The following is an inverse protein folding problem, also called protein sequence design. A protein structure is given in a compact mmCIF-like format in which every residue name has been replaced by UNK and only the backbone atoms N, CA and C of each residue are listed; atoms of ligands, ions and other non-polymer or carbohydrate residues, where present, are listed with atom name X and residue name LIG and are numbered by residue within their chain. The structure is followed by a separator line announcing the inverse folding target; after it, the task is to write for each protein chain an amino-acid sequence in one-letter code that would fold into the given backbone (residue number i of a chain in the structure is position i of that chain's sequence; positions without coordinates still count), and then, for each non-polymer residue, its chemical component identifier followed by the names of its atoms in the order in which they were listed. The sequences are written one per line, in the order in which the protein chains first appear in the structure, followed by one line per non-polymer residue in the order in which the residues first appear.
data_IF_504880869706
#
_entry.id   IF_504880869706
#
_cell.length_a   1.000
_cell.length_b   1.000
_cell.length_c   1.000
_cell.angle_alpha   90.00
_cell.angle_beta   90.00
_cell.angle_gamma   90.00
#
_symmetry.space_group_name_H-M   'P 1'
#
loop_
_entity.id
_entity.type
_entity.pdbx_description
1 polymer ?
#
# COMPACT_ATOMS: atom_id res chain seq x y z
N UNK A 1 -14.06 -40.01 18.97
CA UNK A 1 -15.14 -38.81 18.22
C UNK A 1 -16.34 -38.54 19.46
N UNK A 2 -17.10 -37.46 19.63
CA UNK A 2 -17.77 -36.99 20.13
C UNK A 2 -18.67 -37.24 19.47
N UNK A 3 -19.92 -38.13 19.52
CA UNK A 3 -21.03 -38.62 18.83
C UNK A 3 -22.31 -38.29 19.25
N UNK A 4 -22.31 -36.91 19.72
CA UNK A 4 -23.47 -36.48 20.33
C UNK A 4 -23.63 -35.33 19.00
N UNK A 5 -24.76 -34.71 18.55
CA UNK A 5 -25.54 -33.94 17.40
C UNK A 5 -25.98 -32.92 18.47
N UNK A 6 -24.56 -32.20 19.43
CA UNK A 6 -24.68 -31.08 19.76
C UNK A 6 -23.95 -29.88 18.88
N UNK A 7 -24.27 -28.49 19.03
CA UNK A 7 -23.98 -27.29 18.52
C UNK A 7 -22.72 -27.07 19.39
N UNK A 8 -21.67 -26.92 18.86
CA UNK A 8 -21.00 -26.13 19.77
C UNK A 8 -20.12 -24.60 18.41
N UNK A 9 -19.16 -23.90 19.46
CA UNK A 9 -19.20 -22.83 18.88
C UNK A 9 -17.34 -23.02 18.75
N UNK A 10 -16.83 -22.40 17.72
CA UNK A 10 -15.21 -22.44 17.97
C UNK A 10 -14.77 -21.84 16.51
N UNK A 11 -13.80 -20.82 17.52
CA UNK A 11 -12.96 -19.64 17.02
C UNK A 11 -12.20 -20.35 15.91
N UNK A 12 -12.42 -19.95 14.17
CA UNK A 12 -11.71 -20.01 12.83
C UNK A 12 -10.56 -19.06 12.60
N UNK A 13 -9.54 -19.33 12.58
CA UNK A 13 -8.44 -17.85 12.46
C UNK A 13 -8.20 -18.00 10.66
N UNK A 14 -8.84 -18.65 10.12
CA UNK A 14 -8.66 -18.19 8.65
C UNK A 14 -9.54 -17.52 8.34
N UNK A 15 -10.72 -17.73 8.81
CA UNK A 15 -12.15 -16.92 8.16
C UNK A 15 -12.00 -15.37 9.28
N UNK A 16 -11.12 -15.06 10.54
CA UNK A 16 -10.87 -13.83 10.65
C UNK A 16 -9.99 -13.54 10.29
N UNK A 17 -9.05 -13.72 9.04
CA UNK A 17 -8.06 -12.92 8.07
C UNK A 17 -8.66 -12.92 7.09
N UNK A 18 -9.28 -13.84 6.40
CA UNK A 18 -10.13 -13.20 5.25
C UNK A 18 -10.74 -12.16 5.50
N UNK A 19 -11.87 -12.22 6.36
CA UNK A 19 -12.78 -11.08 6.67
C UNK A 19 -12.06 -9.80 6.49
N UNK A 20 -10.77 -9.84 7.61
CA UNK A 20 -9.91 -8.47 7.64
C UNK A 20 -9.23 -8.23 6.80
N UNK A 21 -8.73 -9.35 5.28
CA UNK A 21 -8.16 -9.14 4.16
C UNK A 21 -8.90 -8.49 3.32
N UNK A 22 -10.49 -8.76 3.38
CA UNK A 22 -11.56 -7.77 2.77
C UNK A 22 -11.61 -6.57 2.90
N UNK A 23 -11.84 -6.38 4.30
CA UNK A 23 -11.98 -5.08 5.07
C UNK A 23 -11.00 -4.16 4.29
N UNK A 24 -9.63 -4.55 4.90
CA UNK A 24 -8.46 -4.11 4.68
C UNK A 24 -8.35 -3.45 3.06
N UNK A 25 -8.98 -4.49 2.15
CA UNK A 25 -8.95 -4.06 0.65
C UNK A 25 -10.15 -2.77 0.36
N UNK A 26 -11.04 -2.52 1.30
CA UNK A 26 -11.48 -1.68 1.19
C UNK A 26 -11.18 -0.36 2.05
N UNK A 27 -10.22 -0.14 2.90
CA UNK A 27 -9.22 0.68 3.40
C UNK A 27 -8.34 1.21 2.71
N UNK A 28 -8.27 2.78 2.59
CA UNK A 28 -7.08 3.36 1.75
C UNK A 28 -7.78 4.44 0.92
N UNK A 29 -6.89 5.16 0.87
CA UNK A 29 -7.13 6.55 -0.34
C UNK A 29 -7.68 6.08 -1.55
N UNK A 30 -8.31 6.71 -2.53
CA UNK A 30 -8.68 6.46 -3.83
C UNK A 30 -7.79 7.19 -4.51
N UNK A 31 -7.51 6.37 -5.51
CA UNK A 31 -6.27 7.06 -6.78
C UNK A 31 -7.15 8.19 -7.52
N UNK A 32 -6.33 9.43 -7.05
CA UNK A 32 -6.85 10.54 -8.08
C UNK A 32 -6.79 11.01 -9.39
N UNK A 33 -6.86 9.78 -9.80
CA UNK A 33 -6.21 9.96 -11.49
C UNK A 33 -7.70 9.92 -12.39
N UNK A 34 -9.03 9.80 -12.13
CA UNK A 34 -10.12 10.13 -12.48
C UNK A 34 -10.16 11.60 -12.34
N UNK A 35 -10.02 12.15 -11.10
CA UNK A 35 -10.15 13.68 -10.77
C UNK A 35 -9.20 15.02 -11.07
N UNK A 36 -7.80 14.17 -11.78
CA UNK A 36 -6.98 15.02 -12.56
C UNK A 36 -6.89 14.64 -14.06
N UNK A 37 -7.69 14.11 -14.50
CA UNK A 37 -7.76 13.51 -16.09
C UNK A 37 -7.39 14.87 -16.90
N UNK A 38 -7.87 16.11 -17.03
CA UNK A 38 -7.59 17.27 -17.72
C UNK A 38 -6.30 17.88 -17.80
N UNK A 39 -5.65 17.44 -16.35
CA UNK A 39 -4.37 17.82 -16.04
C UNK A 39 -3.34 16.37 -16.81
N UNK A 40 -3.67 15.40 -16.25
CA UNK A 40 -2.99 14.07 -17.35
C UNK A 40 -2.73 14.16 -18.93
N UNK A 41 -4.09 14.66 -19.43
CA UNK A 41 -3.61 14.55 -21.00
C UNK A 41 -3.40 15.78 -21.30
N UNK A 42 -2.93 16.89 -20.87
CA UNK A 42 -2.11 17.93 -21.00
C UNK A 42 -0.87 17.95 -20.49
N UNK A 43 -0.24 16.92 -19.89
CA UNK A 43 1.01 16.56 -19.87
C UNK A 43 1.62 15.25 -20.60
N UNK A 44 0.35 14.39 -20.76
CA UNK A 44 0.90 13.33 -21.72
C UNK A 44 1.07 14.29 -22.95
N UNK A 45 0.75 15.07 -23.64
CA UNK A 45 0.13 15.62 -24.80
C UNK A 45 1.90 16.57 -24.72
N UNK A 46 2.14 17.06 -24.02
CA UNK A 46 3.46 17.82 -23.73
C UNK A 46 4.88 17.41 -23.63
N UNK A 47 4.25 15.60 -23.10
CA UNK A 47 5.77 14.67 -23.19
C UNK A 47 5.94 13.87 -23.69
N UNK A 48 4.88 13.65 -24.61
CA UNK A 48 5.03 12.98 -26.35
C UNK A 48 5.11 14.12 -27.25
N UNK A 49 4.85 14.81 -27.50
CA UNK A 49 5.15 15.95 -28.39
C UNK A 49 6.22 16.31 -28.56
N UNK A 50 6.31 17.23 -27.76
CA UNK A 50 7.11 18.34 -27.06
C UNK A 50 8.52 17.78 -26.50
N UNK A 51 8.36 16.50 -26.24
CA UNK A 51 9.62 16.06 -25.34
C UNK A 51 9.94 16.58 -24.00
N UNK A 52 8.99 17.01 -23.09
CA UNK A 52 9.16 18.17 -21.69
C UNK A 52 9.58 16.68 -21.27
N UNK A 53 10.61 17.74 -19.83
CA UNK A 53 10.79 16.72 -18.92
C UNK A 53 8.99 16.97 -17.99
N UNK A 54 9.10 15.44 -17.06
CA UNK A 54 7.85 15.73 -16.17
C UNK A 54 8.07 17.28 -15.22
N UNK A 55 9.36 16.90 -14.34
CA UNK A 55 9.19 18.45 -13.36
C UNK A 55 8.84 19.93 -14.58
N UNK A 56 9.36 20.31 -15.69
CA UNK A 56 8.48 21.34 -16.55
C UNK A 56 7.60 21.59 -17.05
N UNK A 57 6.65 20.40 -17.24
CA UNK A 57 5.37 20.24 -16.87
C UNK A 57 4.58 20.84 -15.98
N UNK A 58 5.05 19.84 -14.62
CA UNK A 58 4.15 20.75 -13.29
C UNK A 58 4.36 22.04 -13.03
N UNK A 59 5.81 22.22 -13.17
CA UNK A 59 6.12 23.77 -13.09
C UNK A 59 5.27 24.82 -13.90
N UNK A 60 4.98 24.30 -15.09
CA UNK A 60 4.28 25.00 -16.53
C UNK A 60 3.14 25.24 -15.97
N UNK A 61 2.28 24.28 -15.54
CA UNK A 61 1.20 24.43 -15.43
C UNK A 61 0.56 24.61 -14.19
N UNK A 62 1.78 24.85 -12.72
CA UNK A 62 1.44 25.82 -11.90
C UNK A 62 1.40 27.34 -11.84
N UNK A 63 2.58 27.66 -12.70
CA UNK A 63 2.72 29.02 -12.77
C UNK A 63 2.06 29.75 -14.08
N UNK A 64 2.12 29.19 -15.25
CA UNK A 64 1.92 29.62 -16.29
C UNK A 64 -0.30 29.15 -16.68
N UNK A 65 -0.48 27.84 -16.49
CA UNK A 65 -2.10 27.49 -16.76
C UNK A 65 -2.70 27.78 -15.36
N UNK A 66 -2.28 28.05 -14.39
CA UNK A 66 -3.18 28.14 -13.07
C UNK A 66 -3.87 27.03 -12.29
N UNK A 67 -3.52 26.14 -12.41
CA UNK A 67 -3.62 24.44 -12.01
C UNK A 67 -4.24 24.62 -10.57
N UNK A 68 -5.12 24.80 -10.31
CA UNK A 68 -5.36 24.15 -8.18
C UNK A 68 -4.73 23.10 -8.36
N UNK A 69 -4.10 23.36 -6.73
CA UNK A 69 -3.64 21.67 -6.42
C UNK A 69 -4.31 20.58 -6.26
N UNK A 70 -5.61 20.75 -6.09
CA UNK A 70 -6.79 19.34 -5.83
C UNK A 70 -6.70 18.83 -7.47
N UNK A 71 -6.60 19.98 -8.59
CA UNK A 71 -6.98 19.20 -9.88
C UNK A 71 -5.64 19.16 -10.47
N UNK A 72 -4.63 18.87 -9.62
CA UNK A 72 -3.04 19.01 -10.45
C UNK A 72 -2.46 17.34 -9.08
N UNK A 73 -1.53 17.06 -9.62
CA UNK A 73 -0.62 16.27 -8.86
C UNK A 73 0.68 16.62 -8.68
N UNK A 74 1.48 16.28 -7.84
CA UNK A 74 3.15 16.36 -7.88
C UNK A 74 3.92 15.58 -8.93
N UNK A 75 5.41 15.82 -9.28
CA UNK A 75 5.89 15.24 -10.34
C UNK A 75 6.28 13.69 -9.82
N UNK A 76 6.50 13.56 -8.37
CA UNK A 76 6.45 12.22 -7.97
C UNK A 76 5.43 11.35 -8.06
N UNK A 77 4.52 11.74 -7.82
CA UNK A 77 3.45 11.17 -8.32
C UNK A 77 3.44 10.85 -9.43
N UNK A 78 3.37 11.70 -10.88
CA UNK A 78 3.46 11.73 -11.99
C UNK A 78 4.45 10.16 -12.37
N UNK A 79 5.75 10.65 -12.17
CA UNK A 79 6.59 9.47 -11.88
C UNK A 79 6.24 7.98 -11.84
N UNK A 80 5.68 7.68 -10.55
CA UNK A 80 5.20 6.58 -9.94
C UNK A 80 4.14 6.12 -10.87
N UNK A 81 3.05 6.65 -11.46
CA UNK A 81 1.69 6.48 -12.18
C UNK A 81 2.37 6.10 -13.81
N UNK A 82 3.87 7.00 -14.25
CA UNK A 82 4.39 6.28 -15.39
C UNK A 82 5.10 5.03 -14.71
N UNK A 83 5.60 4.69 -13.84
CA UNK A 83 6.58 3.06 -13.43
C UNK A 83 5.22 2.24 -13.67
N UNK A 84 4.05 2.90 -12.89
CA UNK A 84 3.14 1.69 -13.19
C UNK A 84 2.15 1.41 -13.83
N UNK A 85 2.66 2.34 -15.30
CA UNK A 85 1.95 2.57 -16.77
C UNK A 85 0.24 2.45 -16.78
N UNK A 86 0.23 3.43 -15.55
CA UNK A 86 -1.04 3.60 -15.67
C UNK A 86 -1.61 5.62 -16.47
N UNK A 87 -0.47 5.55 -17.08
CA UNK A 87 -0.41 6.85 -18.00
C UNK A 87 -0.18 6.74 -19.57
N UNK A 88 -0.58 6.82 -20.82
CA UNK A 88 -0.17 6.41 -21.64
C UNK A 88 1.59 7.06 -22.17
N UNK A 89 1.92 7.56 -21.69
CA UNK A 89 3.40 8.21 -21.16
C UNK A 89 4.20 7.03 -20.74
N UNK A 90 5.21 6.18 -21.19
CA UNK A 90 6.34 5.27 -20.48
C UNK A 90 7.49 5.74 -20.27
N UNK A 91 8.14 4.87 -19.77
CA UNK A 91 9.79 5.02 -19.12
C UNK A 91 10.46 5.42 -20.15
N UNK A 92 10.60 4.83 -21.62
CA UNK A 92 11.14 5.36 -22.81
C UNK A 92 10.80 6.84 -22.85
N UNK A 93 9.52 7.53 -22.57
CA UNK A 93 9.17 8.71 -23.63
C UNK A 93 9.81 9.49 -22.31
N UNK A 94 10.40 9.18 -21.27
CA UNK A 94 11.36 10.06 -20.53
C UNK A 94 12.57 9.90 -20.22
N UNK A 95 13.64 10.64 -21.12
CA UNK A 95 14.77 10.78 -21.51
C UNK A 95 15.61 11.01 -20.16
N UNK A 96 15.13 11.73 -19.37
CA UNK A 96 15.80 12.32 -17.91
C UNK A 96 16.08 10.42 -17.53
N UNK A 97 14.59 10.38 -17.18
CA UNK A 97 15.03 8.33 -16.34
C UNK A 97 15.70 7.36 -16.68
N UNK A 98 15.63 7.23 -18.06
CA UNK A 98 16.52 5.89 -18.79
C UNK A 98 17.95 6.42 -18.84
N UNK A 99 18.50 7.72 -18.87
CA UNK A 99 19.84 7.96 -18.34
C UNK A 99 20.50 7.41 -17.47
N UNK A 100 19.35 7.50 -16.20
CA UNK A 100 19.89 7.33 -14.65
C UNK A 100 19.70 5.88 -14.65
N UNK A 101 21.01 5.48 -13.95
CA UNK A 101 21.34 4.10 -13.06
C UNK A 101 20.83 4.13 -11.84
N UNK A 102 19.91 2.75 -11.86
CA UNK A 102 19.07 2.44 -10.31
C UNK A 102 19.86 2.49 -9.63
N UNK A 103 19.71 2.94 -8.58
CA UNK A 103 20.56 2.63 -7.13
C UNK A 103 20.22 1.49 -6.81
N UNK A 104 21.63 0.99 -6.52
CA UNK A 104 21.61 -0.81 -6.35
C UNK A 104 21.23 -0.62 -4.67
N UNK A 105 19.77 -0.86 -4.25
CA UNK A 105 18.75 -1.70 -3.05
C UNK A 105 19.83 -2.77 -2.72
N UNK A 106 20.53 -2.67 -1.27
CA UNK A 106 20.51 -3.97 -0.83
C UNK A 106 19.54 -3.93 0.15
N UNK A 107 19.20 -5.32 0.09
CA UNK A 107 17.41 -6.47 0.72
C UNK A 107 18.49 -5.70 2.36
N UNK A 108 17.35 -5.51 3.14
CA UNK A 108 17.19 -5.43 4.54
C UNK A 108 17.44 -6.49 4.86
N UNK A 109 17.92 -7.58 5.58
CA UNK A 109 17.39 -8.36 5.71
C UNK A 109 16.70 -7.85 7.60
N UNK A 110 15.65 -8.78 7.37
CA UNK A 110 15.20 -7.65 8.83
C UNK A 110 15.78 -9.47 9.80
N UNK A 111 16.35 -8.73 11.13
CA UNK A 111 16.10 -9.91 11.62
C UNK A 111 15.04 -10.50 11.79
N UNK A 112 14.71 -11.78 11.76
CA UNK A 112 13.29 -12.29 12.13
C UNK A 112 13.44 -12.53 13.22
N UNK A 113 12.67 -12.20 14.41
CA UNK A 113 12.25 -12.10 15.54
C UNK A 113 11.32 -13.62 15.55
N UNK A 114 11.33 -14.52 16.05
CA UNK A 114 10.44 -15.87 15.92
C UNK A 114 8.90 -15.52 16.36
N UNK A 115 8.03 -15.44 15.76
CA UNK A 115 6.72 -15.37 16.28
C UNK A 115 6.22 -16.17 17.10
N UNK A 116 5.61 -15.16 17.91
CA UNK A 116 4.75 -16.53 18.89
C UNK A 116 4.13 -17.73 18.68
N UNK A 117 3.45 -18.57 19.21
CA UNK A 117 2.74 -19.31 18.86
C UNK A 117 1.27 -19.68 18.23
N UNK A 118 1.05 -20.36 17.71
CA UNK A 118 -0.53 -20.17 16.94
C UNK A 118 -1.34 -19.70 17.91
N UNK A 119 -2.26 -18.96 17.78
CA UNK A 119 -3.66 -18.74 18.13
C UNK A 119 -4.69 -19.90 18.72
N UNK A 120 -4.63 -20.86 18.05
CA UNK A 120 -5.19 -22.43 18.17
C UNK A 120 -4.86 -23.03 19.47
N UNK A 121 -2.91 -22.78 19.83
CA UNK A 121 -2.46 -23.08 21.03
C UNK A 121 -2.84 -22.20 22.26
N UNK A 122 -3.06 -21.13 22.38
CA UNK A 122 -4.02 -20.39 23.22
C UNK A 122 -4.21 -20.85 24.12
N UNK A 123 -3.71 -20.66 25.70
CA UNK A 123 -4.64 -21.54 26.93
C UNK A 123 -6.17 -20.95 26.97
N UNK A 124 -6.89 -21.44 27.35
CA UNK A 124 -8.24 -20.80 27.83
C UNK A 124 -8.52 -19.85 28.40
N UNK A 125 -7.50 -19.69 29.52
CA UNK A 125 -7.64 -18.32 30.57
C UNK A 125 -7.50 -17.36 29.57
N UNK A 126 -6.80 -17.01 28.88
CA UNK A 126 -6.53 -15.83 27.73
C UNK A 126 -8.22 -15.43 27.19
N UNK A 127 -8.67 -16.33 27.06
CA UNK A 127 -10.33 -15.72 26.46
C UNK A 127 -11.17 -14.52 27.50
N UNK A 128 -10.58 -14.49 28.70
CA UNK A 128 -11.30 -14.37 29.79
C UNK A 128 -10.97 -12.89 29.85
N UNK A 129 -11.64 -11.98 29.61
CA UNK A 129 -10.51 -10.44 29.49
C UNK A 129 -10.06 -9.88 31.13
N UNK A 130 -10.60 -10.97 31.99
CA UNK A 130 -10.45 -10.15 33.53
C UNK A 130 -8.76 -11.37 34.10
N UNK A 131 -8.60 -12.46 33.21
CA UNK A 131 -7.51 -12.80 33.52
C UNK A 131 -6.09 -12.49 32.56
N UNK A 132 -6.09 -11.68 31.75
CA UNK A 132 -5.34 -11.06 30.81
C UNK A 132 -3.72 -10.11 31.07
N UNK A 133 -3.98 -9.25 32.46
CA UNK A 133 -3.02 -9.08 33.39
C UNK A 133 -2.37 -10.13 34.19
N UNK A 134 -2.99 -11.18 34.49
CA UNK A 134 -2.31 -12.65 34.87
C UNK A 134 -1.03 -13.21 33.96
N UNK A 135 -1.55 -13.35 33.02
CA UNK A 135 -0.99 -14.16 31.83
C UNK A 135 0.33 -13.30 31.48
N UNK A 136 0.37 -11.76 31.68
CA UNK A 136 1.48 -11.08 31.79
C UNK A 136 2.53 -11.37 32.37
N UNK A 137 2.18 -11.61 33.85
CA UNK A 137 3.25 -12.26 34.89
C UNK A 137 3.77 -13.25 34.67
N UNK A 138 3.30 -14.52 33.92
CA UNK A 138 3.57 -15.51 33.91
C UNK A 138 4.63 -16.12 32.72
N UNK A 139 4.88 -15.10 31.33
CA UNK A 139 5.78 -14.88 30.49
C UNK A 139 7.31 -14.35 30.84
N UNK A 140 7.74 -14.51 32.30
CA UNK A 140 8.99 -14.17 32.76
C UNK A 140 9.88 -15.14 33.15
N UNK A 141 9.98 -15.80 32.53
CA UNK A 141 11.00 -17.24 32.64
C UNK A 141 11.24 -18.27 31.21
N UNK A 142 12.37 -17.78 30.80
CA UNK A 142 13.10 -18.74 29.77
C UNK A 142 12.73 -17.85 28.53
#
# INVERSE_FOLDING_TARGET
MRTNLSTFEKYFAQTGKAVYERNRANCGRKSKLLEVEKFLEFAEEKILKDKWSVNAVVGYCREELGFSKDKMVCTETLYNWTEKGLLKTRNTDLPTKVKLKPRKTKAKVAKIKPKGKSIEERPDVANNRGDLSRILCLGKVA
#
